data_IF_332557980139
#
_entry.id   IF_332557980139
#
_cell.length_a   1.000
_cell.length_b   1.000
_cell.length_c   1.000
_cell.angle_alpha   90.00
_cell.angle_beta   90.00
_cell.angle_gamma   90.00
#
_symmetry.space_group_name_H-M   'P 1'
#
loop_
_entity.id
_entity.type
_entity.pdbx_description
1 polymer ?
#
# COMPACT_ATOMS: atom_id res chain seq x y z
N UNK A 1 0.17 15.24 13.72
CA UNK A 1 -0.08 13.60 13.81
C UNK A 1 -1.22 13.31 13.08
N UNK A 2 -0.60 12.64 11.82
CA UNK A 2 -1.02 12.67 10.49
C UNK A 2 -1.94 11.31 10.32
N UNK A 3 -2.15 10.69 11.59
CA UNK A 3 -3.10 9.27 11.77
C UNK A 3 -4.73 9.92 11.57
N UNK A 4 -5.12 10.83 12.14
CA UNK A 4 -6.58 11.06 12.75
C UNK A 4 -7.01 11.78 10.63
N UNK A 5 -6.58 12.29 10.00
CA UNK A 5 -6.76 12.63 9.33
C UNK A 5 -6.90 11.62 7.49
N UNK A 6 -6.47 10.86 7.92
CA UNK A 6 -6.53 9.90 7.18
C UNK A 6 -7.68 8.75 7.14
N UNK A 7 -7.64 8.11 8.40
CA UNK A 7 -9.10 7.34 8.73
C UNK A 7 -10.57 7.86 8.37
N UNK A 8 -10.64 9.19 8.19
CA UNK A 8 -11.60 10.39 8.10
C UNK A 8 -11.85 10.52 6.62
N UNK A 9 -10.99 10.63 5.87
CA UNK A 9 -11.00 11.31 4.08
C UNK A 9 -10.52 10.39 3.26
N UNK A 10 -10.36 9.47 3.42
CA UNK A 10 -9.88 8.36 2.24
C UNK A 10 -8.99 8.52 0.97
N UNK A 11 -8.00 9.65 0.93
CA UNK A 11 -6.96 10.29 0.37
C UNK A 11 -5.87 10.29 1.28
N UNK A 12 -4.97 9.43 1.04
CA UNK A 12 -3.74 9.52 1.27
C UNK A 12 -2.98 10.97 0.54
N UNK A 13 -3.16 11.17 -0.60
CA UNK A 13 -2.54 12.52 -1.34
C UNK A 13 -2.87 13.56 -0.93
N UNK A 14 -3.99 14.10 -0.49
CA UNK A 14 -4.73 14.92 0.17
C UNK A 14 -4.07 15.60 2.02
N UNK A 15 -3.28 14.43 1.93
CA UNK A 15 -3.05 14.25 3.88
C UNK A 15 -1.65 14.80 3.83
N UNK A 16 -0.59 14.30 2.56
CA UNK A 16 0.60 14.08 2.21
C UNK A 16 0.57 15.76 2.10
N UNK A 17 0.30 16.42 0.94
CA UNK A 17 -0.09 17.46 0.55
C UNK A 17 0.33 18.77 1.94
N UNK A 18 -0.64 18.37 2.77
CA UNK A 18 -0.55 19.22 3.95
C UNK A 18 0.68 18.51 4.79
N UNK A 19 1.20 17.91 4.68
CA UNK A 19 2.29 17.04 5.68
C UNK A 19 3.46 17.71 4.83
N UNK A 20 3.79 17.88 3.52
CA UNK A 20 4.66 18.56 2.83
C UNK A 20 4.63 20.27 3.08
N UNK A 21 3.29 20.74 3.36
CA UNK A 21 3.80 22.07 3.42
C UNK A 21 4.35 22.36 5.32
N UNK A 22 4.82 21.61 5.99
CA UNK A 22 4.86 22.15 7.52
C UNK A 22 6.39 21.27 7.59
N UNK A 23 6.78 20.75 7.06
CA UNK A 23 8.63 20.58 7.11
C UNK A 23 8.36 19.13 7.04
N UNK A 24 9.54 18.21 6.11
CA UNK A 24 9.91 17.42 6.01
C UNK A 24 10.36 16.16 7.62
N UNK A 25 10.62 16.80 8.65
CA UNK A 25 10.88 16.37 9.96
C UNK A 25 9.53 15.55 10.65
N UNK A 26 8.85 15.71 10.13
CA UNK A 26 7.39 14.80 10.27
C UNK A 26 6.89 13.22 10.26
N UNK A 27 7.51 12.42 11.39
CA UNK A 27 7.87 11.05 11.22
C UNK A 27 6.08 10.44 10.84
N UNK A 28 5.68 9.95 9.62
CA UNK A 28 4.55 9.91 8.94
C UNK A 28 4.49 8.41 9.77
N UNK A 29 3.48 8.35 11.01
CA UNK A 29 3.17 6.97 11.58
C UNK A 29 2.07 6.73 10.78
N UNK A 30 1.67 5.60 10.25
CA UNK A 30 0.34 4.90 10.11
C UNK A 30 0.22 4.17 10.95
N UNK A 31 -1.32 4.13 12.15
CA UNK A 31 -1.65 3.64 12.64
C UNK A 31 -3.57 3.03 11.98
N UNK A 32 -3.53 2.04 12.08
CA UNK A 32 -5.05 1.85 11.71
C UNK A 32 -5.52 1.14 12.86
N UNK A 33 -6.65 2.27 13.49
CA UNK A 33 -7.28 2.06 14.69
C UNK A 33 -8.62 1.49 14.65
N UNK A 34 -8.84 1.15 13.26
CA UNK A 34 -10.56 2.02 13.02
C UNK A 34 -11.01 -0.33 12.67
N UNK A 35 -10.19 -0.92 12.19
CA UNK A 35 -10.42 -2.58 12.60
C UNK A 35 -9.50 -3.26 13.36
N UNK A 36 -9.02 -2.90 14.72
CA UNK A 36 -7.88 -3.29 15.52
C UNK A 36 -9.32 -4.32 16.70
N UNK A 37 -10.08 -5.17 16.40
CA UNK A 37 -10.86 -5.60 16.74
C UNK A 37 -9.93 -7.19 16.88
N UNK A 38 -9.80 -7.52 18.32
CA UNK A 38 -8.57 -8.93 18.31
C UNK A 38 -9.57 -9.73 17.77
N UNK A 39 -8.94 -10.96 16.89
CA UNK A 39 -9.08 -11.84 16.36
C UNK A 39 -10.13 -12.63 16.85
N UNK A 40 -10.19 -12.65 17.92
CA UNK A 40 -11.44 -13.43 18.49
C UNK A 40 -12.84 -12.79 18.67
N UNK A 41 -12.89 -11.77 18.16
CA UNK A 41 -14.22 -10.80 17.91
C UNK A 41 -15.09 -11.18 16.58
N UNK A 42 -14.48 -12.07 15.51
CA UNK A 42 -14.89 -12.66 14.46
C UNK A 42 -15.73 -13.39 14.81
N UNK A 43 -16.66 -13.31 15.10
CA UNK A 43 -17.75 -14.40 14.69
C UNK A 43 -18.77 -15.19 13.61
N UNK A 44 -17.90 -16.37 13.43
CA UNK A 44 -18.19 -16.44 11.98
C UNK A 44 -17.45 -16.28 10.56
N UNK A 45 -17.76 -16.79 9.55
CA UNK A 45 -16.74 -16.29 8.34
C UNK A 45 -17.12 -14.88 7.91
N UNK A 46 -17.31 -13.97 8.55
CA UNK A 46 -17.13 -12.43 8.34
C UNK A 46 -15.88 -11.50 7.91
N UNK A 47 -15.84 -11.40 6.84
CA UNK A 47 -14.50 -10.59 6.05
C UNK A 47 -14.97 -8.85 5.90
N UNK A 48 -14.49 -8.32 7.16
CA UNK A 48 -14.05 -7.06 6.77
C UNK A 48 -13.09 -6.17 5.95
N UNK A 49 -13.14 -5.30 5.40
CA UNK A 49 -12.25 -5.03 5.01
C UNK A 49 -12.74 -3.60 3.72
N UNK A 50 -11.11 -3.13 3.47
CA UNK A 50 -11.42 -2.12 2.07
C UNK A 50 -10.89 -3.20 0.70
N UNK A 51 -11.25 -3.68 -0.20
CA UNK A 51 -11.77 -4.97 -1.17
C UNK A 51 -9.60 -4.24 -1.63
N UNK A 52 -9.45 -3.42 -1.91
CA UNK A 52 -8.21 -2.69 -2.91
C UNK A 52 -6.69 -2.96 -2.15
N UNK A 53 -6.87 -2.97 -0.95
CA UNK A 53 -5.92 -3.40 0.21
C UNK A 53 -5.80 -4.19 0.66
N UNK A 54 -6.72 -5.80 0.67
CA UNK A 54 -7.07 -6.71 1.34
C UNK A 54 -6.13 -7.93 0.31
N UNK A 55 -5.38 -8.25 0.97
CA UNK A 55 -4.73 -9.60 0.05
C UNK A 55 -5.07 -10.80 -0.05
N UNK A 56 -5.06 -11.43 -1.06
CA UNK A 56 -5.83 -12.16 -1.76
C UNK A 56 -6.27 -14.05 -0.66
N UNK A 57 -5.08 -13.73 0.24
CA UNK A 57 -5.43 -15.26 1.24
C UNK A 57 -6.88 -14.31 2.08
N UNK A 58 -6.60 -13.04 2.84
CA UNK A 58 -7.98 -12.64 3.29
C UNK A 58 -9.42 -12.40 2.82
N UNK A 59 -9.22 -12.29 1.68
CA UNK A 59 -10.60 -12.40 0.29
C UNK A 59 -10.99 -13.63 0.16
N UNK A 60 -9.97 -14.68 0.36
CA UNK A 60 -10.58 -15.91 0.46
C UNK A 60 -10.75 -16.73 1.54
N UNK A 61 -11.38 -15.58 2.68
CA UNK A 61 -11.94 -15.71 4.60
C UNK A 61 -10.83 -16.25 5.31
N UNK A 62 -9.07 -16.36 4.90
CA UNK A 62 -8.58 -16.87 6.06
C UNK A 62 -7.83 -15.08 6.84
N UNK A 63 -7.84 -15.77 8.07
CA UNK A 63 -7.92 -14.35 9.08
C UNK A 63 -6.27 -13.77 8.40
N UNK A 64 -6.72 -12.57 8.96
CA UNK A 64 -5.41 -11.19 8.55
C UNK A 64 -4.35 -11.68 9.46
N UNK A 65 -3.05 -11.61 8.84
CA UNK A 65 -1.51 -11.52 9.14
C UNK A 65 -0.95 -10.81 8.78
N UNK A 66 0.72 -10.45 9.87
CA UNK A 66 1.44 -9.72 9.58
C UNK A 66 1.59 -9.42 8.08
N UNK A 67 1.65 -10.65 7.12
CA UNK A 67 1.60 -10.70 5.63
C UNK A 67 1.01 -10.43 4.87
N UNK A 68 -0.29 -10.71 5.27
CA UNK A 68 -1.91 -9.47 4.98
C UNK A 68 -1.89 -8.14 5.49
N UNK A 69 -0.82 -7.73 6.14
CA UNK A 69 -0.32 -6.27 5.81
C UNK A 69 0.83 -5.23 4.89
N UNK A 70 1.55 -6.20 5.23
CA UNK A 70 2.76 -6.05 4.10
C UNK A 70 2.20 -5.93 2.84
N UNK A 71 1.06 -6.64 2.43
CA UNK A 71 0.44 -6.94 1.21
C UNK A 71 -0.37 -5.38 1.15
N UNK A 72 -1.16 -4.72 2.48
CA UNK A 72 -1.90 -3.57 1.96
C UNK A 72 -1.18 -2.49 1.99
N UNK A 73 0.38 -2.75 2.76
CA UNK A 73 1.22 -2.10 2.53
C UNK A 73 1.81 -1.78 1.25
N UNK A 74 1.91 -2.57 0.31
CA UNK A 74 2.45 -2.37 -1.20
C UNK A 74 1.45 -1.83 -2.15
N UNK A 75 0.36 -1.33 -1.22
CA UNK A 75 -0.97 -1.09 -1.94
C UNK A 75 -0.78 0.57 -1.89
N UNK A 76 -0.47 0.80 -0.91
CA UNK A 76 0.27 2.63 -0.46
C UNK A 76 1.45 2.28 -0.84
N UNK A 77 2.43 1.88 -1.06
CA UNK A 77 3.67 2.18 -2.17
C UNK A 77 2.85 2.99 -3.43
N UNK A 78 1.88 1.32 -4.05
CA UNK A 78 1.65 2.34 -4.89
C UNK A 78 0.90 3.41 -5.08
N UNK A 79 -0.17 3.83 -4.67
CA UNK A 79 -0.66 5.02 -4.34
C UNK A 79 0.63 6.17 -4.33
N UNK A 80 1.52 5.80 -3.56
CA UNK A 80 2.51 7.08 -3.66
C UNK A 80 3.30 7.32 -5.36
N UNK A 81 3.03 6.42 -5.49
CA UNK A 81 4.02 6.25 -7.34
C UNK A 81 2.38 6.55 -8.21
N UNK A 82 1.35 6.65 -8.25
CA UNK A 82 0.34 6.67 -9.09
C UNK A 82 -0.26 7.77 -8.54
N UNK A 83 -0.47 8.31 -7.93
CA UNK A 83 -1.13 9.37 -7.29
C UNK A 83 -2.61 9.25 -7.41
N UNK A 84 -3.29 8.12 -7.05
CA UNK A 84 -4.35 7.64 -7.00
C UNK A 84 -4.27 6.03 -6.28
N UNK A 85 -5.87 6.58 -5.49
CA UNK A 85 -5.91 5.04 -4.92
C UNK A 85 -5.74 3.94 -6.03
N UNK A 86 -5.84 2.73 -5.26
CA UNK A 86 -5.56 1.23 -5.87
C UNK A 86 -6.89 1.26 -6.55
N UNK A 87 -7.03 0.62 -7.87
CA UNK A 87 -8.20 -0.19 -8.70
C UNK A 87 -9.39 1.19 -8.69
N UNK A 88 -9.02 2.34 -8.41
CA UNK A 88 -9.86 3.78 -8.88
C UNK A 88 -11.45 3.50 -9.51
N UNK A 89 -10.39 3.23 -11.18
CA UNK A 89 -11.70 3.05 -12.49
C UNK A 89 -12.60 1.86 -11.97
N UNK A 90 -12.67 1.61 -11.16
CA UNK A 90 -13.79 0.36 -10.93
C UNK A 90 -14.37 0.04 -9.76
N UNK A 91 -15.64 -0.85 -10.07
CA UNK A 91 -16.73 -1.44 -9.11
C UNK A 91 -15.10 -2.08 -8.05
N UNK A 92 -15.35 -1.93 -6.79
CA UNK A 92 -15.04 -2.18 -5.38
C UNK A 92 -16.18 -3.48 -5.02
N UNK A 93 -16.19 -4.48 -6.13
CA UNK A 93 -17.03 -5.73 -5.82
C UNK A 93 -16.56 -6.70 -6.34
N UNK A 94 -17.23 -7.91 -6.10
CA UNK A 94 -16.74 -9.29 -6.22
C UNK A 94 -15.81 -9.46 -6.95
N UNK A 95 -16.37 -9.50 -7.77
CA UNK A 95 -15.38 -9.48 -9.11
C UNK A 95 -14.13 -8.98 -8.76
N UNK A 96 -13.79 -7.80 -8.46
CA UNK A 96 -12.91 -7.45 -8.17
C UNK A 96 -11.99 -8.39 -7.56
N UNK A 97 -12.37 -8.52 -6.14
CA UNK A 97 -12.06 -9.56 -5.41
C UNK A 97 -11.70 -10.78 -5.44
N UNK A 98 -12.22 -11.47 -6.89
CA UNK A 98 -11.66 -12.44 -7.59
C UNK A 98 -10.93 -12.26 -8.72
N UNK A 99 -10.47 -11.25 -9.43
CA UNK A 99 -9.69 -10.17 -9.61
C UNK A 99 -8.14 -10.70 -9.00
N UNK A 100 -8.10 -9.37 -7.82
CA UNK A 100 -7.07 -9.97 -6.86
C UNK A 100 -6.89 -10.99 -6.61
N UNK A 101 -7.91 -12.47 -6.42
CA UNK A 101 -7.36 -13.52 -5.96
C UNK A 101 -6.54 -14.28 -7.15
N UNK A 102 -6.89 -13.84 -8.22
CA UNK A 102 -6.07 -14.50 -9.37
C UNK A 102 -5.02 -14.05 -9.97
N UNK A 103 -4.77 -12.72 -9.29
CA UNK A 103 -3.06 -12.03 -9.45
C UNK A 103 -3.26 -11.01 -9.82
N UNK A 104 -4.09 -10.22 -10.65
CA UNK A 104 -4.32 -9.03 -10.77
C UNK A 104 -3.91 -8.20 -9.80
N UNK A 105 -2.88 -7.01 -10.16
CA UNK A 105 -2.60 -6.14 -9.22
C UNK A 105 -2.42 -4.47 -9.96
N UNK A 106 -2.64 -3.23 -9.13
CA UNK A 106 -2.55 -2.57 -9.80
C UNK A 106 -1.72 -2.29 -11.26
N UNK A 107 -1.81 -1.27 -12.43
CA UNK A 107 -0.43 -0.86 -13.41
C UNK A 107 0.74 -0.17 -12.86
N UNK A 108 1.29 -0.92 -13.04
CA UNK A 108 2.78 -0.43 -12.56
C UNK A 108 3.60 1.02 -13.83
N UNK A 109 3.85 2.76 -12.69
CA UNK A 109 3.73 3.35 -13.26
C UNK A 109 5.28 3.35 -13.97
N UNK A 110 5.63 3.85 -15.10
CA UNK A 110 6.84 3.88 -15.50
C UNK A 110 7.70 4.33 -15.16
N UNK A 111 7.14 5.91 -14.64
CA UNK A 111 8.37 6.70 -13.61
C UNK A 111 8.80 5.92 -12.51
N UNK A 112 8.37 4.84 -12.24
CA UNK A 112 8.74 4.28 -10.29
C UNK A 112 10.29 3.77 -10.90
N UNK A 113 11.05 4.46 -9.65
CA UNK A 113 12.30 4.05 -8.99
C UNK A 113 12.11 2.45 -9.18
N UNK A 114 13.50 1.46 -10.06
CA UNK A 114 13.34 -0.20 -10.44
C UNK A 114 13.10 -0.83 -8.88
N UNK A 115 14.13 -0.31 -8.10
CA UNK A 115 14.65 -0.59 -6.59
C UNK A 115 13.06 -0.40 -5.59
N UNK A 116 12.42 0.57 -5.81
CA UNK A 116 10.65 0.93 -5.33
C UNK A 116 10.07 -0.05 -5.56
N UNK A 117 9.97 0.17 -6.56
CA UNK A 117 9.14 -1.44 -7.95
C UNK A 117 9.43 -2.70 -7.34
N UNK A 118 10.48 -2.80 -7.29
CA UNK A 118 10.98 -4.25 -6.65
C UNK A 118 10.53 -4.82 -5.14
N UNK A 119 11.12 -3.74 -4.04
CA UNK A 119 10.39 -3.58 -3.14
C UNK A 119 8.84 -3.85 -2.85
N UNK A 120 8.07 -2.95 -3.45
CA UNK A 120 6.44 -2.56 -3.38
C UNK A 120 6.23 -4.45 -4.04
N UNK A 121 6.80 -4.96 -5.36
CA UNK A 121 6.36 -6.40 -6.02
C UNK A 121 6.73 -7.34 -4.40
N UNK A 122 8.09 -7.49 -4.00
CA UNK A 122 8.29 -8.33 -2.94
C UNK A 122 6.45 -8.39 -1.88
N UNK A 123 6.44 -7.29 -1.49
CA UNK A 123 5.40 -7.09 -0.54
C UNK A 123 3.70 -7.31 -0.98
N UNK A 124 3.55 -7.29 -2.48
CA UNK A 124 2.43 -7.90 -2.83
C UNK A 124 2.38 -9.45 -3.31
N UNK A 125 3.25 -9.78 -2.96
CA UNK A 125 3.75 -11.48 -4.02
C UNK A 125 2.54 -12.63 -3.04
N UNK A 126 2.07 -12.76 -4.63
CA UNK A 126 0.86 -13.97 -4.44
C UNK A 126 1.06 -15.03 -3.10
N UNK A 127 2.34 -15.64 -2.87
CA UNK A 127 3.10 -16.29 -1.77
C UNK A 127 2.70 -15.33 -0.48
N UNK A 128 2.43 -16.00 0.57
CA UNK A 128 2.30 -14.78 1.53
C UNK A 128 3.64 -15.09 2.60
N UNK A 129 4.32 -15.75 2.03
CA UNK A 129 5.49 -16.70 3.00
C UNK A 129 6.78 -15.99 2.17
N UNK A 130 6.25 -15.42 1.00
CA UNK A 130 7.75 -14.82 0.04
C UNK A 130 7.85 -13.37 0.54
N UNK A 131 6.78 -12.83 1.23
CA UNK A 131 6.42 -11.12 1.57
C UNK A 131 7.12 -11.08 2.53
N UNK A 132 8.32 -9.80 2.40
CA UNK A 132 9.23 -9.80 3.20
C UNK A 132 8.32 -9.24 4.92
N UNK A 133 9.18 -9.20 5.84
CA UNK A 133 8.79 -8.32 7.25
C UNK A 133 8.58 -7.11 6.95
N UNK A 134 7.60 -6.45 8.00
CA UNK A 134 7.88 -4.82 8.06
C UNK A 134 9.10 -4.11 8.45
N UNK A 135 10.10 -5.26 9.18
CA UNK A 135 11.46 -4.24 9.99
C UNK A 135 12.06 -4.31 8.32
N UNK A 136 12.53 -5.72 7.96
CA UNK A 136 13.22 -5.46 6.65
C UNK A 136 12.81 -4.54 5.16
N UNK A 137 11.30 -4.16 5.55
CA UNK A 137 10.97 -3.28 4.43
C UNK A 137 11.20 -1.80 5.55
N UNK A 138 11.06 -1.64 6.41
CA UNK A 138 11.49 0.09 7.22
C UNK A 138 13.19 -0.02 7.17
N UNK A 139 13.90 -0.95 7.07
CA UNK A 139 15.34 -1.14 7.01
C UNK A 139 15.87 -0.92 5.88
N UNK A 140 15.51 -1.08 4.63
CA UNK A 140 15.21 -1.00 3.33
C UNK A 140 15.22 0.60 2.86
N UNK A 141 13.73 0.75 3.37
CA UNK A 141 13.56 2.22 2.58
C UNK A 141 14.46 3.57 3.89
N UNK A 142 15.10 2.98 5.10
CA UNK A 142 15.25 3.80 5.78
C UNK A 142 17.08 4.17 5.31
N UNK A 143 17.49 2.98 4.61
CA UNK A 143 18.83 3.42 3.99
C UNK A 143 18.48 4.33 3.05
N UNK A 144 17.17 4.19 2.23
CA UNK A 144 17.33 5.06 0.74
C UNK A 144 17.34 6.63 1.42
N UNK A 145 16.60 6.66 2.66
CA UNK A 145 16.54 7.91 3.16
C UNK A 145 17.94 8.40 4.10
N UNK A 146 17.96 8.00 4.73
CA UNK A 146 19.22 7.99 5.75
C UNK A 146 20.99 7.67 5.60
N UNK A 147 21.31 8.79 5.42
CA UNK A 147 22.68 8.37 5.52
C UNK A 147 23.42 7.43 6.00
N UNK A 148 24.08 6.59 5.93
CA UNK A 148 24.65 5.75 6.81
C UNK A 148 25.99 6.70 7.52
N UNK A 149 26.35 6.18 8.73
CA UNK A 149 26.92 6.87 9.60
C UNK A 149 28.10 6.72 9.44
N UNK A 150 28.56 5.52 8.45
CA UNK A 150 30.09 4.65 8.09
C UNK A 150 29.67 5.36 6.83
N UNK A 151 30.95 5.87 6.25
CA UNK A 151 30.70 5.93 4.86
C UNK A 151 31.22 5.04 3.75
N UNK A 152 30.96 3.71 4.35
CA UNK A 152 30.91 2.47 3.27
C UNK A 152 29.35 2.04 2.77
N UNK A 153 28.99 3.30 2.01
CA UNK A 153 27.77 2.87 1.08
C UNK A 153 27.81 1.76 -0.19
N UNK A 154 27.34 0.95 -0.19
CA UNK A 154 27.24 -0.42 -1.21
C UNK A 154 27.15 0.09 -2.01
N UNK A 155 27.28 -0.67 -3.39
CA UNK A 155 27.79 0.13 -4.89
C UNK A 155 26.22 -0.13 -5.33
N UNK A 156 25.45 -1.43 -4.64
CA UNK A 156 23.65 -1.16 -4.85
C UNK A 156 23.19 0.15 -4.36
N UNK A 157 23.35 0.59 -2.81
CA UNK A 157 22.92 1.79 -2.34
C UNK A 157 22.66 2.54 -3.39
N UNK A 158 24.12 2.85 -3.54
CA UNK A 158 25.00 4.17 -4.57
C UNK A 158 23.28 3.75 -5.72
N UNK A 159 23.10 2.84 -6.39
CA UNK A 159 22.05 2.38 -7.79
C UNK A 159 20.96 2.69 -7.21
N UNK A 160 21.04 2.65 -5.95
CA UNK A 160 19.33 3.02 -5.68
C UNK A 160 19.00 4.10 -5.72
N UNK A 161 19.51 5.06 -4.83
CA UNK A 161 19.62 6.23 -4.97
C UNK A 161 19.60 7.64 -6.01
N UNK A 162 20.64 6.56 -7.26
CA UNK A 162 20.78 7.24 -8.43
C UNK A 162 19.30 6.97 -9.38
N UNK A 163 18.42 5.43 -9.04
CA UNK A 163 17.53 5.47 -9.73
C UNK A 163 16.39 6.68 -9.37
N UNK A 164 16.52 6.80 -8.38
CA UNK A 164 15.28 8.18 -7.53
C UNK A 164 15.87 9.66 -8.28
N UNK A 165 17.03 9.83 -7.89
CA UNK A 165 17.37 10.83 -9.10
C UNK A 165 17.05 11.36 -9.98
N UNK A 166 17.10 10.27 -11.16
CA UNK A 166 17.40 9.96 -12.61
C UNK A 166 15.76 9.71 -12.75
N UNK A 167 14.70 9.27 -11.93
CA UNK A 167 13.86 9.04 -12.30
C UNK A 167 12.32 10.50 -12.76
N UNK A 168 11.87 10.00 -13.72
CA UNK A 168 11.17 11.28 -13.99
C UNK A 168 10.24 11.80 -13.80
N UNK A 169 10.01 12.96 -13.42
CA UNK A 169 8.73 13.62 -12.85
C UNK A 169 7.58 12.89 -13.74
N UNK A 170 6.94 11.84 -13.36
CA UNK A 170 5.64 11.23 -14.29
C UNK A 170 4.68 12.08 -13.99
N UNK A 171 3.95 12.45 -15.25
CA UNK A 171 2.25 13.14 -15.45
C UNK A 171 1.49 11.86 -15.76
N UNK A 172 1.11 11.04 -14.91
CA UNK A 172 0.73 9.57 -15.18
C UNK A 172 -0.86 10.24 -15.53
N UNK A 173 -0.98 9.86 -16.96
CA UNK A 173 -2.39 9.90 -17.31
C UNK A 173 -3.68 9.14 -16.34
N UNK A 174 -3.41 8.90 -15.43
CA UNK A 174 -3.95 7.99 -14.64
C UNK A 174 -5.75 8.41 -14.19
N UNK A 175 -7.21 8.05 -14.59
CA UNK A 175 -8.17 8.65 -14.45
C UNK A 175 -7.97 8.63 -12.99
N UNK A 176 -8.01 10.26 -12.30
CA UNK A 176 -7.58 10.88 -11.24
C UNK A 176 -9.52 11.24 -10.29
N UNK A 177 -10.48 10.75 -11.66
CA UNK A 177 -12.32 10.65 -10.90
C UNK A 177 -12.36 9.00 -10.30
N UNK A 178 -12.36 8.74 -9.25
CA UNK A 178 -12.76 7.65 -8.72
C UNK A 178 -14.24 6.94 -9.04
N UNK A 179 -14.28 5.87 -9.83
CA UNK A 179 -15.75 5.11 -9.72
C UNK A 179 -16.51 5.09 -8.91
N UNK A 180 -18.03 5.41 -9.29
CA UNK A 180 -19.10 5.75 -8.28
C UNK A 180 -18.66 4.90 -7.50
N UNK A 181 -18.78 3.00 -8.01
CA UNK A 181 -19.00 2.50 -7.29
C UNK A 181 -17.56 1.78 -6.05
N UNK A 182 -16.48 2.85 -6.67
CA UNK A 182 -15.23 2.36 -5.66
C UNK A 182 -15.65 2.78 -4.57
N UNK A 183 -15.21 2.40 -3.50
CA UNK A 183 -15.29 2.28 -1.79
C UNK A 183 -14.42 1.90 -1.24
N UNK A 184 -13.46 3.59 -0.14
CA UNK A 184 -12.61 3.01 0.38
C UNK A 184 -12.16 3.19 1.81
N UNK A 185 -13.88 2.60 1.73
CA UNK A 185 -14.12 2.38 3.68
C UNK A 185 -14.53 1.31 3.51
N UNK A 186 -13.88 0.54 5.00
CA UNK A 186 -14.12 -0.62 5.70
C UNK A 186 -15.82 -0.79 5.75
N UNK A 187 -15.99 -2.29 5.20
CA UNK A 187 -17.50 -2.98 5.37
C UNK A 187 -17.30 -4.09 5.44
N UNK A 188 -18.70 -4.61 5.71
CA UNK A 188 -18.47 -6.25 5.50
C UNK A 188 -18.41 -6.71 4.29
N UNK A 189 -18.09 -7.97 3.60
CA UNK A 189 -18.09 -8.39 2.67
C UNK A 189 -19.10 -9.46 2.63
N UNK A 190 -19.92 -9.49 2.28
CA UNK A 190 -21.07 -10.54 1.75
C UNK A 190 -20.47 -10.65 0.25
N UNK A 191 -20.36 -12.04 0.21
CA UNK A 191 -20.18 -13.31 -0.64
C UNK A 191 -21.15 -13.98 -1.29
N UNK A 192 -22.20 -13.84 -0.17
CA UNK A 192 -23.42 -14.95 -0.47
C UNK A 192 -24.70 -14.62 -1.44
N UNK A 193 -24.57 -13.48 -2.40
CA UNK A 193 -25.51 -13.02 -2.91
C UNK A 193 -25.02 -13.16 -4.29
#
# INVERSE_FOLDING_TARGET
>A
MAVMDYANKGNLRKNLTKITENNWNQRLLIFDLGLCKAADFLKGYEIYGVIPFMAPEVLRGKPYTPASDMYSFSMIMWEFTSGVPPFNNRAHDFQLSISICRGERPEIIESTPQCYLDVMKKCWDEDSLKRPSAIEVSDIIASWIFRPYDNNISEELKSNIMEFINAPIGNNNLITKSHPQACYTSRLLDFTR
#
